data_IF_782900377814
#
_entry.id   IF_782900377814
#
_cell.length_a   1.000
_cell.length_b   1.000
_cell.length_c   1.000
_cell.angle_alpha   90.00
_cell.angle_beta   90.00
_cell.angle_gamma   90.00
#
_symmetry.space_group_name_H-M   'P 1'
#
loop_
_entity.id
_entity.type
_entity.pdbx_description
1 polymer ?
#
# COMPACT_ATOMS: atom_id res chain seq x y z
N UNK A 1 -33.99 -11.25 -4.18
CA UNK A 1 -32.60 -11.02 -2.98
C UNK A 1 -31.68 -10.73 -4.09
N UNK A 2 -31.04 -9.73 -4.53
CA UNK A 2 -29.76 -9.86 -5.64
C UNK A 2 -28.73 -9.83 -4.44
N UNK A 3 -28.23 -11.02 -4.29
CA UNK A 3 -26.79 -11.19 -3.47
C UNK A 3 -25.76 -9.81 -4.29
N UNK A 4 -25.32 -8.45 -3.78
CA UNK A 4 -24.44 -7.70 -4.60
C UNK A 4 -23.12 -8.30 -4.27
N UNK A 5 -22.09 -8.48 -4.74
CA UNK A 5 -20.63 -9.20 -5.18
C UNK A 5 -19.35 -8.08 -4.24
N UNK A 6 -19.50 -8.37 -2.91
CA UNK A 6 -18.70 -7.41 -2.12
C UNK A 6 -17.56 -6.58 -3.02
N UNK A 7 -17.37 -5.55 -3.33
CA UNK A 7 -16.51 -4.96 -4.27
C UNK A 7 -15.09 -4.81 -2.82
N UNK A 8 -13.78 -5.96 -3.84
CA UNK A 8 -12.71 -5.56 -3.08
C UNK A 8 -11.94 -4.52 -3.27
N UNK A 9 -10.88 -3.64 -2.65
CA UNK A 9 -9.74 -3.51 -3.28
C UNK A 9 -9.02 -3.70 -4.12
N UNK A 10 -8.39 -2.94 -5.11
CA UNK A 10 -7.61 -3.28 -5.99
C UNK A 10 -5.79 -3.50 -5.45
N UNK A 11 -5.65 -3.07 -3.97
CA UNK A 11 -4.20 -3.28 -3.29
C UNK A 11 -5.13 -2.53 -2.17
N UNK A 12 -3.91 -3.16 -1.22
CA UNK A 12 -3.52 -2.78 0.09
C UNK A 12 -2.46 -1.99 0.06
N UNK A 13 -2.56 -0.66 1.02
CA UNK A 13 -1.56 0.36 1.30
C UNK A 13 -0.62 -0.23 2.35
N UNK A 14 0.37 -0.05 2.31
CA UNK A 14 1.07 -0.03 3.15
C UNK A 14 2.53 0.59 3.56
N UNK A 15 2.87 1.56 4.47
CA UNK A 15 3.28 2.44 4.86
C UNK A 15 4.94 1.76 5.80
N UNK A 16 6.39 2.12 4.98
CA UNK A 16 7.40 1.91 6.26
C UNK A 16 8.15 2.98 6.19
N UNK A 17 7.88 3.90 7.40
CA UNK A 17 9.29 4.97 7.73
C UNK A 17 10.74 4.64 7.49
N UNK A 18 10.91 5.74 7.14
CA UNK A 18 12.94 5.23 6.89
C UNK A 18 13.43 5.88 8.61
N UNK A 19 14.71 4.77 9.42
CA UNK A 19 14.66 4.60 10.26
C UNK A 19 16.48 5.24 10.28
N UNK A 20 16.69 5.08 8.97
CA UNK A 20 18.38 5.64 8.61
C UNK A 20 18.71 4.98 7.82
N UNK A 21 20.28 5.04 7.61
CA UNK A 21 20.73 4.41 6.16
C UNK A 21 21.85 3.62 6.34
N UNK A 22 21.89 2.48 5.72
CA UNK A 22 23.24 1.84 5.92
C UNK A 22 25.02 2.21 5.54
N UNK A 23 25.87 1.48 5.31
CA UNK A 23 27.07 2.19 5.25
C UNK A 23 27.33 2.27 3.93
N UNK A 24 26.69 2.14 3.11
CA UNK A 24 26.60 2.32 1.51
C UNK A 24 25.15 3.69 1.36
N UNK A 25 24.95 4.49 2.51
CA UNK A 25 24.14 5.34 2.32
C UNK A 25 22.61 4.77 1.92
N UNK A 26 22.08 3.59 1.56
CA UNK A 26 20.92 2.77 1.63
C UNK A 26 19.58 3.22 2.65
N UNK A 27 18.60 3.38 2.11
CA UNK A 27 17.73 3.89 3.38
C UNK A 27 17.14 2.77 4.15
N UNK A 28 16.98 2.46 5.52
CA UNK A 28 17.18 1.74 6.08
C UNK A 28 15.28 1.91 6.93
N UNK A 29 14.73 0.69 5.85
CA UNK A 29 12.77 0.57 6.01
C UNK A 29 12.97 0.07 7.36
N UNK A 30 11.71 0.56 8.36
CA UNK A 30 11.09 -0.03 9.43
C UNK A 30 10.16 -1.40 8.87
N UNK A 31 9.53 -1.95 10.31
CA UNK A 31 8.49 -2.53 9.59
C UNK A 31 7.13 -2.29 9.27
N UNK A 32 6.51 -2.70 7.67
CA UNK A 32 5.62 -2.30 7.17
C UNK A 32 4.28 -2.30 8.13
N UNK A 33 3.38 -1.42 8.27
CA UNK A 33 2.01 -1.30 8.55
C UNK A 33 1.59 -0.96 7.41
N UNK A 34 -0.07 -1.93 7.25
CA UNK A 34 -1.10 -1.57 6.53
C UNK A 34 -1.96 -0.21 6.97
N UNK A 35 -2.04 0.93 6.02
CA UNK A 35 -2.39 1.98 6.45
C UNK A 35 -3.62 2.11 5.17
N UNK A 36 -4.60 1.73 4.67
CA UNK A 36 -5.16 2.05 3.88
C UNK A 36 -5.39 0.52 2.71
N UNK A 37 -6.76 1.57 1.32
CA UNK A 37 -6.33 0.68 0.61
C UNK A 37 -6.68 1.50 -0.98
N UNK A 38 -6.72 0.79 -1.95
CA UNK A 38 -6.43 1.05 -3.24
C UNK A 38 -7.60 0.93 -3.59
N UNK A 39 -8.54 1.64 -4.01
CA UNK A 39 -10.27 1.26 -4.43
C UNK A 39 -10.42 1.71 -6.39
N UNK A 40 -11.35 0.76 -7.04
CA UNK A 40 -11.17 0.91 -8.67
C UNK A 40 -11.83 2.45 -8.20
N UNK A 41 -12.04 3.07 -9.89
CA UNK A 41 -12.97 4.24 -9.73
C UNK A 41 -14.29 3.63 -10.27
N UNK A 42 -15.14 4.29 -10.39
CA UNK A 42 -16.73 4.05 -10.39
C UNK A 42 -17.09 4.51 -12.07
N UNK A 43 -17.62 4.21 -12.85
CA UNK A 43 -18.39 5.08 -14.11
C UNK A 43 -17.23 4.77 -15.39
N UNK A 44 -16.51 3.34 -15.85
CA UNK A 44 -15.55 3.28 -16.43
C UNK A 44 -14.40 4.37 -16.37
N UNK A 45 -14.07 4.84 -15.08
CA UNK A 45 -12.85 5.84 -15.17
C UNK A 45 -11.66 4.72 -15.41
N UNK A 46 -10.76 5.31 -15.59
CA UNK A 46 -9.52 4.07 -15.38
C UNK A 46 -8.55 4.81 -14.22
N UNK A 47 -7.87 3.82 -13.11
CA UNK A 47 -6.70 4.15 -12.43
C UNK A 47 -7.91 4.30 -10.77
N UNK A 48 -7.07 4.13 -9.36
CA UNK A 48 -7.76 4.03 -8.55
C UNK A 48 -7.59 5.30 -7.47
N UNK A 49 -8.53 4.93 -6.28
CA UNK A 49 -8.22 5.86 -5.39
C UNK A 49 -7.79 5.27 -4.12
N UNK A 50 -7.04 6.08 -3.54
CA UNK A 50 -6.29 5.57 -2.48
C UNK A 50 -7.24 6.18 -0.99
N UNK A 51 -7.36 5.29 -0.59
CA UNK A 51 -8.00 5.62 1.26
C UNK A 51 -7.36 5.02 1.60
N UNK A 52 -6.74 6.35 2.95
CA UNK A 52 -6.05 6.08 4.16
C UNK A 52 -6.94 6.38 5.21
N UNK A 53 -7.08 4.84 5.79
CA UNK A 53 -7.34 4.85 7.22
C UNK A 53 -6.57 5.87 8.27
N UNK A 54 -5.41 5.90 8.30
CA UNK A 54 -4.82 5.79 9.12
C UNK A 54 -3.01 6.91 8.33
N UNK A 55 -3.08 7.95 8.78
CA UNK A 55 -2.04 8.76 8.06
C UNK A 55 -0.71 9.06 9.00
N UNK A 56 0.11 8.56 9.11
CA UNK A 56 1.22 8.45 9.48
C UNK A 56 2.29 9.89 9.66
N UNK A 57 2.21 10.37 10.79
CA UNK A 57 3.04 11.88 10.76
C UNK A 57 4.46 11.42 9.92
N UNK A 58 5.12 10.39 9.32
CA UNK A 58 6.20 10.33 8.85
C UNK A 58 6.35 10.25 7.15
N UNK A 59 4.77 9.93 7.30
CA UNK A 59 3.95 10.18 5.57
C UNK A 59 3.92 11.48 5.11
N UNK A 60 3.20 12.05 6.09
CA UNK A 60 3.44 13.93 5.98
C UNK A 60 4.39 14.83 5.42
N UNK A 61 5.44 13.90 6.28
CA UNK A 61 7.21 14.29 6.49
C UNK A 61 7.89 13.76 5.16
N UNK A 62 7.59 13.14 4.55
CA UNK A 62 8.23 12.75 3.39
C UNK A 62 9.38 11.48 3.60
N UNK A 63 9.28 10.82 4.94
CA UNK A 63 9.98 9.92 5.64
C UNK A 63 9.82 8.75 5.69
N UNK A 64 9.53 8.41 4.71
CA UNK A 64 9.39 6.81 4.61
C UNK A 64 8.59 6.25 2.88
N UNK A 65 8.11 5.19 2.90
CA UNK A 65 8.17 4.66 1.30
C UNK A 65 6.20 3.63 1.33
N UNK A 66 5.49 3.77 0.53
CA UNK A 66 4.25 3.51 0.69
C UNK A 66 4.59 2.23 -0.37
N UNK A 67 4.19 1.19 -0.39
CA UNK A 67 3.83 0.12 -0.99
C UNK A 67 2.62 -0.17 -1.44
N UNK A 68 1.79 -0.78 -2.82
CA UNK A 68 1.05 -1.39 -3.10
C UNK A 68 0.93 -2.44 -3.32
N UNK A 69 0.48 -3.34 -2.25
CA UNK A 69 0.09 -4.98 -2.33
C UNK A 69 -0.83 -5.18 -2.90
N UNK A 70 -1.15 -6.10 -4.20
CA UNK A 70 -2.44 -6.39 -4.77
C UNK A 70 -3.43 -7.53 -3.99
N UNK A 71 -4.57 -7.19 -3.88
CA UNK A 71 -5.33 -8.35 -2.66
C UNK A 71 -5.98 -9.48 -3.95
N UNK A 72 -5.37 -9.27 -5.18
CA UNK A 72 -5.57 -10.73 -5.67
C UNK A 72 -4.75 -11.47 -6.50
N UNK A 73 -3.13 -10.68 -5.82
CA UNK A 73 -2.32 -11.63 -6.45
C UNK A 73 -1.35 -12.65 -5.51
N UNK A 74 -1.46 -13.60 -5.92
CA UNK A 74 -0.51 -14.67 -5.60
C UNK A 74 0.79 -14.11 -5.57
N UNK A 75 1.43 -14.20 -4.12
CA UNK A 75 2.77 -13.86 -3.98
C UNK A 75 3.55 -14.79 -5.35
N UNK A 76 4.31 -13.89 -6.18
CA UNK A 76 5.37 -14.82 -6.76
C UNK A 76 5.96 -14.70 -6.37
N UNK A 77 6.46 -16.28 -5.34
CA UNK A 77 7.60 -16.95 -4.59
C UNK A 77 8.63 -17.05 -5.62
N UNK A 78 9.33 -15.75 -5.66
CA UNK A 78 10.92 -15.74 -6.22
C UNK A 78 11.46 -16.72 -5.44
N UNK A 79 11.56 -18.12 -5.05
CA UNK A 79 12.70 -18.92 -4.71
C UNK A 79 13.53 -18.69 -5.59
N UNK A 80 14.76 -17.95 -4.70
CA UNK A 80 16.03 -18.04 -5.34
C UNK A 80 16.91 -19.15 -4.09
#
# INVERSE_FOLDING_TARGET
MKTTKAELPMFRVTFSRITGQDAEGRDILARPKEIGAVWGRKQGKAGGIVSLDIIPVELAQRQGVLFLVPVNGSEHDESN
#
